data_IF_338865487901
#
_entry.id   IF_338865487901
#
_cell.length_a   1.000
_cell.length_b   1.000
_cell.length_c   1.000
_cell.angle_alpha   90.00
_cell.angle_beta   90.00
_cell.angle_gamma   90.00
#
_symmetry.space_group_name_H-M   'P 1'
#
loop_
_entity.id
_entity.type
_entity.pdbx_description
1 polymer ?
#
# COMPACT_ATOMS: atom_id res chain seq x y z
N UNK A 1 44.09 5.83 29.55
CA UNK A 1 43.50 6.67 28.50
C UNK A 1 43.03 5.86 27.68
N UNK A 2 42.16 4.99 27.98
CA UNK A 2 41.37 3.83 27.17
C UNK A 2 39.92 4.05 27.59
N UNK A 3 39.26 4.55 28.72
CA UNK A 3 37.93 4.36 28.81
C UNK A 3 37.27 5.79 28.20
N UNK A 4 38.22 6.84 28.19
CA UNK A 4 37.30 8.55 27.32
C UNK A 4 36.81 8.10 25.69
N UNK A 5 37.40 7.43 25.02
CA UNK A 5 37.14 6.24 23.48
C UNK A 5 36.09 5.55 23.88
N UNK A 6 36.17 4.78 24.44
CA UNK A 6 34.89 3.97 24.65
C UNK A 6 33.46 5.15 24.96
N UNK A 7 33.15 5.67 25.90
CA UNK A 7 32.20 6.56 26.37
C UNK A 7 32.10 7.56 25.22
N UNK A 8 32.53 7.86 24.63
CA UNK A 8 32.42 8.85 23.43
C UNK A 8 31.72 8.15 22.16
N UNK A 9 32.40 6.58 22.06
CA UNK A 9 31.95 5.67 20.91
C UNK A 9 31.00 5.05 21.30
N UNK A 10 30.18 5.08 22.88
CA UNK A 10 28.12 4.26 23.24
C UNK A 10 27.88 5.84 23.47
N UNK A 11 28.17 7.13 22.80
CA UNK A 11 27.21 8.33 23.04
C UNK A 11 26.82 8.75 22.08
N UNK A 12 27.95 8.71 20.90
CA UNK A 12 27.66 8.72 19.68
C UNK A 12 26.54 7.28 18.74
N UNK A 13 26.85 6.34 19.04
CA UNK A 13 25.70 4.75 18.55
C UNK A 13 24.39 5.37 19.41
N UNK A 14 24.73 5.57 21.12
CA UNK A 14 22.78 5.91 21.68
C UNK A 14 22.17 7.38 21.11
N UNK A 15 22.91 8.48 20.67
CA UNK A 15 22.37 9.51 19.74
C UNK A 15 21.77 8.92 18.67
N UNK A 16 22.72 7.86 17.52
CA UNK A 16 22.11 7.49 16.26
C UNK A 16 20.98 6.41 16.48
N UNK A 17 20.92 6.01 17.97
CA UNK A 17 19.79 5.06 18.22
C UNK A 17 18.47 5.82 18.31
N UNK A 18 18.86 6.81 19.16
CA UNK A 18 17.48 7.70 19.49
C UNK A 18 17.16 8.19 17.74
N UNK A 19 18.00 9.08 17.53
CA UNK A 19 17.49 9.78 16.32
C UNK A 19 16.91 8.79 15.52
N UNK A 20 17.26 7.66 14.95
CA UNK A 20 16.54 6.60 14.10
C UNK A 20 15.47 6.14 14.95
N UNK A 21 15.15 6.42 16.34
CA UNK A 21 13.94 5.82 16.81
C UNK A 21 12.86 6.95 16.45
N UNK A 22 13.31 8.63 16.63
CA UNK A 22 12.64 9.47 16.60
C UNK A 22 12.04 9.60 15.12
N UNK A 23 12.93 9.43 14.15
CA UNK A 23 12.16 9.26 12.54
C UNK A 23 11.94 8.34 12.45
N UNK A 24 11.70 6.92 13.06
CA UNK A 24 10.73 5.98 12.93
C UNK A 24 9.19 6.64 13.64
N UNK A 25 9.46 7.29 14.68
CA UNK A 25 8.18 7.82 15.36
C UNK A 25 7.34 8.57 14.62
N UNK A 26 8.31 9.38 14.58
CA UNK A 26 7.81 10.83 13.23
C UNK A 26 7.14 9.84 11.95
N UNK A 27 7.72 9.39 11.20
CA UNK A 27 7.36 8.53 10.13
C UNK A 27 5.63 7.36 10.75
N UNK A 28 5.72 6.65 11.83
CA UNK A 28 4.64 6.35 12.12
C UNK A 28 3.31 7.53 12.64
N UNK A 29 3.46 8.58 12.72
CA UNK A 29 2.50 9.36 13.33
C UNK A 29 2.46 10.02 12.56
N UNK A 30 2.80 10.22 11.16
CA UNK A 30 2.73 10.93 9.47
C UNK A 30 1.79 9.86 8.62
N UNK A 31 2.14 8.48 8.91
CA UNK A 31 1.14 7.45 8.30
C UNK A 31 0.02 7.27 8.90
N UNK A 32 0.09 7.50 10.68
CA UNK A 32 -1.36 7.49 10.99
C UNK A 32 -2.54 8.51 10.52
N UNK A 33 -1.78 9.62 10.12
CA UNK A 33 -2.23 11.13 9.89
C UNK A 33 -2.66 11.46 8.06
N UNK A 34 -2.41 10.53 7.58
CA UNK A 34 -3.15 9.96 6.12
C UNK A 34 -4.24 9.63 5.93
N UNK A 35 -5.44 10.65 5.02
CA UNK A 35 -6.67 10.43 5.41
C UNK A 35 -7.25 8.80 4.02
N UNK A 36 -7.57 8.28 4.83
CA UNK A 36 -7.86 6.84 3.99
C UNK A 36 -9.29 7.10 3.16
N UNK A 37 -9.19 7.13 1.82
CA UNK A 37 -10.36 6.97 1.06
C UNK A 37 -10.95 5.96 0.44
N UNK A 38 -12.11 6.20 1.35
CA UNK A 38 -13.46 5.20 1.28
C UNK A 38 -14.19 5.43 -0.01
N UNK A 39 -15.54 4.53 -0.17
CA UNK A 39 -15.85 4.62 -1.25
C UNK A 39 -16.92 5.71 -1.14
N UNK A 40 -17.33 5.45 0.24
CA UNK A 40 -18.57 7.08 0.66
C UNK A 40 -17.80 7.69 0.55
N UNK A 41 -16.74 8.17 0.66
CA UNK A 41 -16.15 9.71 0.33
C UNK A 41 -15.85 9.94 -1.66
N UNK A 42 -16.06 8.71 -2.49
CA UNK A 42 -15.67 9.13 -3.39
C UNK A 42 -17.22 9.29 -4.14
N UNK A 43 -18.20 8.73 -3.32
CA UNK A 43 -19.17 9.65 -4.07
C UNK A 43 -19.87 10.80 -3.87
N UNK A 44 -19.36 11.28 -2.48
CA UNK A 44 -19.49 12.36 -2.02
C UNK A 44 -18.57 13.09 -3.19
N UNK A 45 -17.51 13.04 -3.42
CA UNK A 45 -16.61 13.54 -4.39
C UNK A 45 -17.14 13.87 -5.91
N UNK A 46 -17.79 12.74 -6.03
CA UNK A 46 -18.73 12.67 -7.30
C UNK A 46 -20.02 13.59 -7.37
N UNK A 47 -20.49 13.78 -6.35
CA UNK A 47 -21.24 14.87 -5.98
C UNK A 47 -20.95 15.87 -6.02
N UNK A 48 -19.92 16.31 -5.23
CA UNK A 48 -19.41 17.57 -5.03
C UNK A 48 -18.95 18.41 -6.57
N UNK A 49 -17.99 17.33 -7.10
CA UNK A 49 -17.02 17.67 -8.43
C UNK A 49 -18.55 17.80 -9.72
N UNK A 50 -18.54 16.66 -10.02
CA UNK A 50 -19.74 16.35 -11.22
C UNK A 50 -21.45 16.51 -10.89
N UNK A 51 -21.61 17.26 -9.93
CA UNK A 51 -23.13 17.20 -9.60
C UNK A 51 -24.05 16.32 -9.53
N UNK A 52 -23.43 14.92 -9.76
CA UNK A 52 -24.80 14.07 -9.30
C UNK A 52 -25.23 14.15 -8.03
N UNK A 53 -26.37 13.66 -8.62
CA UNK A 53 -27.31 13.77 -7.02
C UNK A 53 -26.58 12.26 -5.98
N UNK A 54 -26.75 12.79 -4.61
CA UNK A 54 -25.97 11.66 -3.38
C UNK A 54 -26.41 10.14 -3.89
N UNK A 55 -27.62 9.74 -4.24
CA UNK A 55 -28.19 8.17 -4.72
C UNK A 55 -27.45 7.81 -5.47
N UNK A 56 -27.58 8.55 -7.18
CA UNK A 56 -26.58 8.27 -8.12
C UNK A 56 -25.39 8.03 -8.07
N UNK A 57 -24.47 9.23 -7.39
CA UNK A 57 -23.57 9.07 -6.67
C UNK A 57 -22.72 7.62 -6.45
N UNK A 58 -23.62 7.16 -5.42
CA UNK A 58 -23.42 5.99 -4.49
C UNK A 58 -23.79 4.70 -5.61
N UNK A 59 -24.39 5.10 -5.89
CA UNK A 59 -24.81 3.85 -7.15
C UNK A 59 -23.87 3.55 -8.24
N UNK A 60 -23.14 4.83 -9.00
CA UNK A 60 -22.09 4.26 -9.90
C UNK A 60 -20.63 4.20 -9.25
N UNK A 61 -20.11 4.80 -7.92
CA UNK A 61 -18.80 3.98 -7.73
C UNK A 61 -19.40 2.41 -6.99
N UNK A 62 -20.60 2.33 -6.80
CA UNK A 62 -20.44 0.52 -6.45
C UNK A 62 -20.59 -0.33 -7.90
N UNK A 63 -21.56 0.20 -8.75
CA UNK A 63 -21.27 -0.28 -10.19
C UNK A 63 -20.31 -0.55 -10.83
N UNK A 64 -19.34 0.83 -10.65
CA UNK A 64 -17.68 0.59 -11.45
C UNK A 64 -17.22 -0.67 -10.95
N UNK A 65 -17.61 -0.58 -9.58
CA UNK A 65 -16.65 -1.53 -8.46
C UNK A 65 -17.19 -3.13 -8.94
N UNK A 66 -17.87 -3.42 -9.24
CA UNK A 66 -19.06 -4.89 -9.36
C UNK A 66 -18.44 -5.11 -10.91
N UNK A 67 -18.30 -3.77 -11.99
CA UNK A 67 -18.03 -4.45 -13.43
C UNK A 67 -17.12 -5.34 -12.84
N UNK A 68 -15.67 -4.27 -12.56
CA UNK A 68 -14.52 -4.76 -12.19
C UNK A 68 -14.46 -6.14 -11.29
N UNK A 69 -14.98 -6.99 -10.76
CA UNK A 69 -15.41 -7.80 -9.79
C UNK A 69 -16.04 -9.15 -11.05
N UNK A 70 -17.19 -8.88 -11.87
CA UNK A 70 -17.40 -9.55 -12.85
C UNK A 70 -16.41 -10.09 -13.96
N UNK A 71 -15.75 -9.14 -14.37
CA UNK A 71 -14.96 -9.00 -15.56
C UNK A 71 -13.66 -9.99 -14.76
N UNK A 72 -13.01 -9.94 -13.60
CA UNK A 72 -12.22 -10.94 -13.10
C UNK A 72 -12.82 -12.41 -12.61
N UNK A 73 -13.81 -12.21 -12.16
CA UNK A 73 -14.96 -13.60 -11.93
C UNK A 73 -14.46 -14.39 -13.14
N UNK A 74 -15.13 -13.90 -14.50
CA UNK A 74 -15.21 -14.33 -15.52
C UNK A 74 -13.94 -14.57 -16.58
N UNK A 75 -12.55 -14.18 -15.64
CA UNK A 75 -11.28 -14.63 -16.40
C UNK A 75 -10.90 -13.84 -16.85
N UNK A 76 -11.54 -12.18 -16.99
CA UNK A 76 -11.37 -11.33 -17.94
C UNK A 76 -9.95 -10.63 -17.37
N UNK A 77 -9.51 -9.58 -18.31
CA UNK A 77 -8.17 -8.81 -17.37
C UNK A 77 -8.82 -7.07 -17.56
N UNK A 78 -9.06 -6.79 -16.86
CA UNK A 78 -8.95 -5.31 -16.20
C UNK A 78 -7.84 -4.49 -16.84
N UNK A 79 -8.20 -3.59 -18.04
CA UNK A 79 -7.10 -2.47 -17.79
C UNK A 79 -7.67 -0.91 -17.99
N UNK A 80 -7.59 -0.25 -17.29
CA UNK A 80 -7.66 0.86 -16.78
C UNK A 80 -6.46 2.08 -17.16
N UNK A 81 -6.78 2.55 -18.30
CA UNK A 81 -5.55 3.42 -19.20
C UNK A 81 -5.41 4.56 -17.97
N UNK A 82 -3.71 4.96 -18.10
CA UNK A 82 -3.34 5.77 -17.16
C UNK A 82 -3.19 5.44 -15.86
N UNK A 83 -4.17 4.26 -15.07
CA UNK A 83 -4.25 4.24 -13.81
C UNK A 83 -3.30 2.83 -13.54
N UNK A 84 -3.93 1.65 -14.20
CA UNK A 84 -2.93 0.03 -14.10
C UNK A 84 -3.88 -0.53 -14.54
N UNK A 85 -3.29 -1.93 -14.26
CA UNK A 85 -4.25 -2.92 -15.30
C UNK A 85 -4.37 -4.25 -13.86
N UNK A 86 -5.30 -4.40 -14.07
CA UNK A 86 -5.94 -6.30 -12.62
C UNK A 86 -5.27 -7.10 -13.27
N UNK A 87 -4.98 -8.30 -13.21
CA UNK A 87 -4.17 -9.18 -13.69
C UNK A 87 -4.66 -10.80 -13.42
N UNK A 88 -5.04 -11.74 -13.64
CA UNK A 88 -5.23 -13.13 -12.89
C UNK A 88 -3.83 -13.89 -13.02
N UNK A 89 -3.80 -14.39 -12.03
CA UNK A 89 -2.77 -15.12 -12.26
C UNK A 89 -2.75 -16.75 -11.04
N UNK A 90 -2.65 -17.52 -12.01
CA UNK A 90 -2.94 -19.12 -11.63
C UNK A 90 -1.32 -19.35 -10.34
N UNK A 91 -1.44 -19.47 -9.49
CA UNK A 91 -0.38 -19.72 -8.27
C UNK A 91 -0.58 -21.34 -7.87
N UNK A 92 0.36 -22.14 -8.33
CA UNK A 92 0.47 -23.44 -8.10
C UNK A 92 0.46 -23.75 -6.51
N UNK A 93 0.44 -25.33 -6.33
CA UNK A 93 0.59 -25.32 -4.81
C UNK A 93 1.62 -25.43 -4.14
N UNK A 94 2.68 -24.90 -3.09
CA UNK A 94 3.70 -24.67 -2.57
C UNK A 94 3.54 -25.02 -0.73
N UNK A 95 4.34 -25.29 -0.66
CA UNK A 95 4.76 -25.28 1.17
C UNK A 95 4.48 -24.47 1.56
N UNK A 96 3.78 -24.27 3.10
CA UNK A 96 3.71 -23.35 3.93
C UNK A 96 4.28 -23.32 5.33
N UNK A 97 4.26 -22.67 5.95
CA UNK A 97 4.37 -23.17 7.69
C UNK A 97 3.22 -21.53 8.57
N UNK A 98 2.70 -22.50 9.17
CA UNK A 98 2.38 -21.77 10.44
C UNK A 98 3.00 -20.58 11.05
N UNK A 99 2.99 -19.26 10.73
CA UNK A 99 4.21 -18.52 11.22
C UNK A 99 3.68 -18.49 12.95
N UNK A 100 2.95 -18.80 13.27
CA UNK A 100 2.94 -18.59 14.91
C UNK A 100 3.90 -20.03 16.18
N UNK A 101 3.42 -21.19 15.28
CA UNK A 101 3.47 -22.91 15.45
C UNK A 101 4.91 -23.59 14.67
N UNK A 102 4.85 -22.95 13.42
CA UNK A 102 5.97 -23.30 12.66
C UNK A 102 5.82 -24.99 11.77
N UNK A 103 4.44 -25.53 12.12
CA UNK A 103 3.74 -26.63 11.38
C UNK A 103 3.57 -26.24 9.64
N UNK A 104 4.35 -26.94 9.37
CA UNK A 104 3.93 -27.39 7.98
C UNK A 104 2.89 -27.38 7.21
N UNK A 105 1.83 -26.49 6.54
CA UNK A 105 0.64 -26.25 6.19
C UNK A 105 0.88 -25.98 4.47
N UNK A 106 0.79 -26.65 3.49
CA UNK A 106 0.08 -26.48 2.39
C UNK A 106 -0.33 -25.05 2.15
N UNK A 107 0.18 -24.08 1.07
CA UNK A 107 -0.96 -23.40 0.48
C UNK A 107 -1.45 -23.96 -0.96
N UNK A 108 -2.51 -23.85 -0.89
CA UNK A 108 -2.96 -24.73 -2.29
C UNK A 108 -3.14 -23.83 -3.14
N UNK A 109 -3.16 -24.47 -4.34
CA UNK A 109 -3.39 -23.76 -5.95
C UNK A 109 -4.39 -22.90 -5.88
N UNK A 110 -4.31 -21.80 -6.24
CA UNK A 110 -5.39 -20.89 -6.26
C UNK A 110 -5.31 -19.87 -7.38
N UNK A 111 -6.24 -19.09 -7.91
CA UNK A 111 -6.40 -17.96 -8.81
C UNK A 111 -6.45 -16.83 -7.68
N UNK A 112 -5.39 -15.65 -8.09
CA UNK A 112 -5.33 -14.78 -7.34
C UNK A 112 -5.23 -13.19 -8.48
N UNK A 113 -5.78 -12.44 -7.82
CA UNK A 113 -5.84 -11.22 -8.89
C UNK A 113 -4.71 -10.19 -8.49
N UNK A 114 -3.84 -9.53 -9.38
CA UNK A 114 -2.91 -8.96 -8.49
C UNK A 114 -3.00 -7.15 -9.79
N UNK A 115 -2.58 -6.08 -8.79
CA UNK A 115 -2.77 -4.87 -9.67
C UNK A 115 -1.22 -4.11 -10.02
N UNK A 116 -1.24 -3.83 -11.23
CA UNK A 116 -0.24 -3.46 -12.02
C UNK A 116 -0.37 -1.87 -11.97
N UNK A 117 0.23 -0.84 -11.05
CA UNK A 117 -0.07 0.61 -11.43
C UNK A 117 0.84 0.69 -12.59
N UNK A 118 0.24 1.69 -13.48
CA UNK A 118 0.68 2.64 -14.63
C UNK A 118 1.81 2.68 -14.34
N UNK A 119 2.66 3.53 -15.32
CA UNK A 119 4.01 4.27 -15.52
C UNK A 119 3.41 5.69 -15.11
N UNK A 120 2.47 6.16 -15.48
CA UNK A 120 2.24 7.24 -15.39
C UNK A 120 1.18 7.56 -13.99
N UNK A 121 0.55 6.39 -13.28
CA UNK A 121 0.12 6.46 -11.38
C UNK A 121 2.04 6.49 -10.76
N UNK A 122 2.66 5.96 -11.14
CA UNK A 122 3.89 5.83 -10.25
C UNK A 122 4.69 7.46 -10.32
N UNK A 123 4.47 7.66 -11.62
CA UNK A 123 5.65 8.86 -11.55
C UNK A 123 5.01 10.09 -10.54
N UNK A 124 3.53 10.06 -11.09
CA UNK A 124 2.52 10.94 -10.06
C UNK A 124 2.88 10.85 -8.60
N UNK A 125 2.56 9.71 -8.34
CA UNK A 125 2.72 9.06 -7.00
C UNK A 125 4.12 9.86 -6.05
N UNK A 126 5.67 9.29 -7.07
CA UNK A 126 6.97 10.09 -6.96
C UNK A 126 7.17 10.66 -6.60
N UNK A 127 6.99 11.89 -7.61
CA UNK A 127 6.73 13.16 -7.54
C UNK A 127 5.80 14.05 -6.39
N UNK A 128 5.08 13.44 -5.93
CA UNK A 128 4.38 13.88 -4.71
C UNK A 128 4.94 13.77 -3.65
N UNK A 129 5.20 12.55 -3.42
CA UNK A 129 6.47 11.63 -2.28
C UNK A 129 7.23 13.08 -1.90
N UNK A 130 7.17 13.63 -0.71
CA UNK A 130 8.28 14.20 -1.05
C UNK A 130 9.84 13.46 0.22
N UNK A 131 11.03 13.68 -1.19
CA UNK A 131 11.82 13.01 -1.06
C UNK A 131 12.79 13.01 0.76
N UNK A 132 12.23 11.77 1.09
CA UNK A 132 13.03 11.48 2.61
C UNK A 132 14.01 11.03 2.31
N UNK A 133 15.05 11.26 2.94
CA UNK A 133 16.55 11.13 2.95
C UNK A 133 16.92 9.42 3.17
N UNK A 134 17.15 8.67 1.96
CA UNK A 134 17.75 7.67 2.27
C UNK A 134 18.08 6.72 3.52
N UNK A 135 17.72 5.46 3.59
CA UNK A 135 18.40 4.75 4.58
C UNK A 135 19.72 4.91 4.61
N UNK A 136 20.26 5.67 5.24
CA UNK A 136 21.98 4.98 5.50
C UNK A 136 22.09 3.64 6.09
N UNK A 137 22.87 2.61 5.37
CA UNK A 137 22.79 1.53 5.34
C UNK A 137 23.89 1.23 6.22
#
# INVERSE_FOLDING_TARGET
MNDVISTEFQSVLSADLNRAMLEAQVRSQAEKELPTLTKAELAELLFEQVGLNKREAKDMVETFFDEIRDALERGELVKLSGFGNFQLRDKPQRPGRNPKTGEEIPITARRVVTFHASQKLKSMVENEYPVLPPRMA
#
